data_IF_001211609175
#
_entry.id   IF_001211609175
#
_cell.length_a   1.000
_cell.length_b   1.000
_cell.length_c   1.000
_cell.angle_alpha   90.00
_cell.angle_beta   90.00
_cell.angle_gamma   90.00
#
_symmetry.space_group_name_H-M   'P 1'
#
loop_
_entity.id
_entity.type
_entity.pdbx_description
1 polymer ?
#
# COMPACT_ATOMS: atom_id res chain seq x y z
N UNK A 1 -13.45 11.44 -24.91
CA UNK A 1 -12.13 11.44 -24.57
C UNK A 1 -11.68 11.06 -22.91
N UNK A 2 -12.48 11.09 -22.41
CA UNK A 2 -12.59 11.55 -21.17
C UNK A 2 -12.51 9.44 -20.11
N UNK A 3 -13.48 9.01 -20.67
CA UNK A 3 -13.87 7.70 -20.77
C UNK A 3 -12.74 6.64 -20.29
N UNK A 4 -11.71 6.76 -21.38
CA UNK A 4 -10.65 5.42 -21.51
C UNK A 4 -9.87 5.84 -20.57
N UNK A 5 -9.87 6.69 -19.58
CA UNK A 5 -8.57 7.01 -18.46
C UNK A 5 -9.00 5.93 -17.35
N UNK A 6 -10.10 6.39 -16.70
CA UNK A 6 -10.59 5.40 -15.83
C UNK A 6 -10.57 3.95 -15.97
N UNK A 7 -10.71 3.49 -17.16
CA UNK A 7 -11.34 1.70 -17.90
C UNK A 7 -9.84 1.22 -17.92
N UNK A 8 -8.46 2.11 -17.89
CA UNK A 8 -7.22 1.63 -17.82
C UNK A 8 -6.44 1.59 -16.53
N UNK A 9 -7.14 2.94 -15.75
CA UNK A 9 -6.32 2.70 -14.52
C UNK A 9 -7.49 1.89 -13.18
N UNK A 10 -8.35 1.66 -13.55
CA UNK A 10 -9.89 0.72 -12.75
C UNK A 10 -9.61 -0.82 -13.15
N UNK A 11 -8.96 -1.18 -13.94
CA UNK A 11 -8.80 -2.88 -14.08
C UNK A 11 -7.47 -3.09 -13.28
N UNK A 12 -6.81 -2.82 -12.28
CA UNK A 12 -5.79 -3.27 -11.52
C UNK A 12 -6.49 -4.06 -10.35
N UNK A 13 -7.42 -5.51 -10.21
CA UNK A 13 -7.56 -5.94 -9.01
C UNK A 13 -6.53 -6.11 -8.26
N UNK A 14 -6.29 -4.90 -7.62
CA UNK A 14 -5.63 -4.99 -5.79
C UNK A 14 -6.08 -6.04 -4.93
N UNK A 15 -4.94 -7.47 -5.71
CA UNK A 15 -4.87 -8.30 -4.43
C UNK A 15 -5.26 -7.61 -2.54
N UNK A 16 -6.29 -8.58 -1.77
CA UNK A 16 -5.69 -8.50 -0.64
C UNK A 16 -3.99 -8.76 -0.58
N UNK A 17 -2.99 -7.78 0.32
CA UNK A 17 -1.98 -8.26 0.45
C UNK A 17 -1.67 -9.31 1.37
N UNK A 18 -1.29 -10.60 1.30
CA UNK A 18 -0.95 -11.47 2.48
C UNK A 18 -0.30 -10.44 3.29
N UNK A 19 -0.84 -10.67 4.56
CA UNK A 19 0.13 -10.26 5.12
C UNK A 19 1.45 -10.64 5.35
N UNK A 20 2.46 -9.95 5.73
CA UNK A 20 3.74 -10.24 6.11
C UNK A 20 4.14 -9.95 7.36
N UNK A 21 3.06 -10.56 8.69
CA UNK A 21 3.19 -10.46 9.69
C UNK A 21 4.85 -10.52 10.83
N UNK A 22 5.44 -11.58 9.74
CA UNK A 22 7.00 -11.58 9.99
C UNK A 22 7.08 -11.44 8.33
N UNK A 23 7.89 -9.84 7.94
CA UNK A 23 8.72 -9.89 7.09
C UNK A 23 9.92 -10.92 7.01
N UNK A 24 9.85 -12.29 6.59
CA UNK A 24 10.84 -12.98 5.82
C UNK A 24 10.89 -14.11 5.27
N UNK A 25 9.71 -14.54 4.85
CA UNK A 25 9.57 -15.92 4.50
C UNK A 25 10.82 -16.35 3.43
N UNK A 26 10.74 -14.89 2.52
CA UNK A 26 11.43 -15.04 1.71
C UNK A 26 12.75 -14.45 1.60
N UNK A 27 13.30 -13.34 2.40
CA UNK A 27 14.09 -12.77 3.33
C UNK A 27 15.12 -13.41 3.81
N UNK A 28 14.82 -14.35 4.67
CA UNK A 28 15.63 -14.99 5.27
C UNK A 28 15.68 -14.46 7.02
N UNK A 29 17.17 -14.42 7.67
CA UNK A 29 17.89 -14.27 9.19
C UNK A 29 18.35 -13.03 8.61
N UNK A 30 18.16 -12.26 9.85
CA UNK A 30 18.75 -10.46 9.37
C UNK A 30 19.57 -10.78 9.76
N UNK A 31 20.62 -10.26 8.79
CA UNK A 31 21.99 -9.96 9.06
C UNK A 31 22.30 -8.77 10.43
N UNK A 32 21.41 -7.56 10.57
CA UNK A 32 21.47 -7.14 11.98
C UNK A 32 19.92 -7.00 12.11
N UNK A 33 19.97 -7.02 14.04
CA UNK A 33 18.88 -6.71 14.37
C UNK A 33 18.93 -5.70 15.62
N UNK A 34 18.19 -4.38 15.70
CA UNK A 34 18.38 -3.89 16.73
C UNK A 34 17.33 -3.53 17.63
N UNK A 35 17.63 -3.27 18.24
CA UNK A 35 16.11 -3.30 19.64
C UNK A 35 16.30 -1.86 20.23
N UNK A 36 15.30 -1.35 20.82
CA UNK A 36 15.41 0.02 21.13
C UNK A 36 14.68 0.40 22.19
N UNK A 37 14.45 0.92 23.32
CA UNK A 37 14.00 1.19 24.76
C UNK A 37 12.38 1.74 24.65
N UNK A 38 12.04 1.91 23.16
CA UNK A 38 10.74 1.94 22.78
C UNK A 38 9.83 0.89 22.71
N UNK A 39 10.46 -0.22 22.91
CA UNK A 39 9.96 -1.41 22.56
C UNK A 39 10.20 -1.63 20.43
N UNK A 40 10.40 -0.57 19.90
CA UNK A 40 10.68 -0.84 18.70
C UNK A 40 11.66 -1.97 18.26
N UNK A 41 12.17 -2.30 16.96
CA UNK A 41 12.73 -3.47 16.58
C UNK A 41 13.32 -3.00 15.00
N UNK A 42 14.69 -3.13 14.65
CA UNK A 42 14.70 -2.93 13.38
C UNK A 42 15.59 -4.10 12.72
N UNK A 43 15.31 -4.70 11.19
CA UNK A 43 15.84 -5.54 11.00
C UNK A 43 16.44 -5.26 9.43
N UNK A 44 17.48 -5.42 9.32
CA UNK A 44 18.32 -5.29 7.69
C UNK A 44 18.62 -6.69 7.09
N UNK A 45 18.46 -7.17 6.26
CA UNK A 45 18.60 -8.49 5.54
C UNK A 45 19.34 -8.27 4.41
N UNK A 46 19.91 -9.28 3.80
CA UNK A 46 20.75 -9.70 2.81
C UNK A 46 19.72 -9.37 1.20
N UNK A 47 20.56 -8.30 0.87
CA UNK A 47 19.88 -7.59 -0.56
C UNK A 47 18.64 -6.15 -0.24
N UNK A 48 19.60 -5.68 1.68
CA UNK A 48 18.99 -4.27 1.72
C UNK A 48 17.60 -3.95 2.07
N UNK A 49 16.91 -5.10 2.12
CA UNK A 49 15.64 -4.80 2.95
C UNK A 49 15.84 -4.70 4.22
N UNK A 50 14.68 -3.54 4.50
CA UNK A 50 15.24 -2.95 5.72
C UNK A 50 13.74 -2.92 6.66
N UNK A 51 13.46 -3.49 7.72
CA UNK A 51 12.01 -3.90 8.06
C UNK A 51 12.23 -3.24 9.62
N UNK A 52 11.44 -2.85 10.46
CA UNK A 52 10.77 -1.84 11.66
C UNK A 52 9.62 -2.24 11.95
N UNK A 53 9.48 -2.78 13.16
CA UNK A 53 8.53 -3.31 13.91
C UNK A 53 8.31 -2.06 15.15
N UNK A 54 6.64 -1.84 15.21
CA UNK A 54 7.03 -0.86 16.23
C UNK A 54 6.12 -1.56 17.49
N UNK A 55 6.39 -0.71 18.71
CA UNK A 55 5.60 -1.39 19.31
C UNK A 55 4.13 -1.21 19.78
N UNK A 56 3.21 -0.56 18.60
CA UNK A 56 1.74 -0.36 18.28
C UNK A 56 1.60 -1.80 17.21
N UNK A 57 2.28 -2.59 16.87
CA UNK A 57 1.87 -3.74 15.99
C UNK A 57 1.69 -3.25 14.67
N UNK A 58 2.90 -2.20 14.38
CA UNK A 58 2.84 -1.48 12.71
C UNK A 58 4.28 -2.06 12.63
N UNK A 59 4.15 -2.39 11.29
CA UNK A 59 5.14 -3.22 10.16
C UNK A 59 5.49 -2.18 9.21
N UNK A 60 7.01 -1.72 8.91
CA UNK A 60 7.24 -1.07 7.81
C UNK A 60 8.38 -1.30 7.21
N UNK A 61 8.63 -1.82 5.82
CA UNK A 61 9.84 -2.27 4.70
C UNK A 61 9.36 -1.89 4.33
N UNK A 62 11.20 -1.52 3.85
CA UNK A 62 11.55 -0.59 2.70
C UNK A 62 12.63 -1.44 1.96
N UNK A 63 12.47 -2.07 0.49
CA UNK A 63 13.83 -2.36 0.04
C UNK A 63 14.61 -1.12 -0.74
N UNK A 64 15.47 -1.74 -1.17
CA UNK A 64 16.83 -0.98 -1.75
C UNK A 64 15.98 -0.03 -3.39
N UNK A 65 14.87 -0.15 -3.92
CA UNK A 65 14.39 0.01 -5.35
C UNK A 65 13.42 1.20 -5.08
N UNK A 66 13.12 1.56 -3.47
CA UNK A 66 12.37 2.44 -3.08
C UNK A 66 10.90 2.21 -2.70
N UNK A 67 10.57 0.97 -2.82
CA UNK A 67 9.49 0.11 -2.53
C UNK A 67 9.36 0.22 -1.30
N UNK A 68 8.13 0.67 -0.16
CA UNK A 68 7.98 0.92 0.83
C UNK A 68 6.41 0.51 1.35
N UNK A 69 6.60 -0.38 1.95
CA UNK A 69 5.16 -1.36 1.97
C UNK A 69 4.98 -0.91 4.11
N UNK A 70 3.85 -0.47 4.70
CA UNK A 70 3.34 -0.44 5.61
C UNK A 70 2.15 -1.00 6.32
N UNK A 71 1.83 -1.94 7.31
CA UNK A 71 1.02 -3.12 7.94
C UNK A 71 0.94 -2.02 8.65
N UNK A 72 -0.22 -1.35 9.42
CA UNK A 72 -0.42 -0.96 10.49
C UNK A 72 -1.44 -2.16 11.57
N UNK A 73 -1.33 -1.44 12.66
CA UNK A 73 -1.56 -2.24 13.87
C UNK A 73 -3.30 -2.09 13.53
N UNK A 74 -3.88 -1.60 13.10
CA UNK A 74 -5.66 -1.48 13.00
C UNK A 74 -5.56 -2.62 12.16
N UNK A 75 -4.66 -3.07 11.52
CA UNK A 75 -5.54 -4.33 10.31
C UNK A 75 -5.04 -3.16 8.81
N UNK A 76 -5.26 -1.90 8.49
CA UNK A 76 -5.02 -1.79 7.26
C UNK A 76 -3.35 -1.60 6.43
N UNK A 77 -3.09 -1.04 5.74
CA UNK A 77 -1.80 -1.48 4.68
C UNK A 77 -1.70 -0.28 4.11
N UNK A 78 -0.27 0.09 3.74
CA UNK A 78 -0.33 1.39 2.84
C UNK A 78 1.05 0.46 2.01
N UNK A 79 1.14 1.10 0.82
CA UNK A 79 2.02 0.75 -0.07
C UNK A 79 2.49 1.78 -1.14
N UNK A 80 4.01 2.05 -0.69
CA UNK A 80 4.21 3.09 -2.18
C UNK A 80 5.72 2.62 -3.21
N UNK A 81 5.21 2.62 -4.23
CA UNK A 81 5.78 2.32 -5.48
C UNK A 81 7.22 3.46 -5.53
N UNK A 82 8.15 2.38 -5.96
CA UNK A 82 9.65 3.56 -6.14
C UNK A 82 9.45 3.68 -7.45
N UNK A 83 8.51 3.40 -8.34
CA UNK A 83 9.61 3.60 -9.60
C UNK A 83 8.18 4.75 -10.53
N UNK A 84 6.89 4.58 -9.79
CA UNK A 84 5.77 5.98 -10.05
C UNK A 84 5.26 6.62 -9.15
N UNK A 85 6.82 6.17 -8.14
CA UNK A 85 5.45 7.28 -7.16
C UNK A 85 4.21 6.99 -6.75
N UNK A 86 3.35 5.92 -6.46
CA UNK A 86 2.02 5.62 -6.73
C UNK A 86 1.77 5.16 -5.15
N UNK A 87 1.12 5.70 -4.28
CA UNK A 87 0.85 4.77 -2.81
C UNK A 87 -0.56 4.42 -3.13
N UNK A 88 -0.63 3.30 -2.47
CA UNK A 88 -1.97 1.78 -2.81
C UNK A 88 -2.18 1.90 -0.96
N UNK A 89 -3.37 2.67 -0.57
CA UNK A 89 -3.86 2.70 0.63
C UNK A 89 -4.82 1.43 0.91
N UNK A 90 -5.21 0.43 1.82
CA UNK A 90 -5.83 -0.48 2.24
C UNK A 90 -6.70 0.19 3.39
N UNK A 91 -7.86 0.33 3.42
CA UNK A 91 -8.63 0.75 4.47
C UNK A 91 -9.19 -0.95 5.00
N UNK A 92 -8.73 -1.77 6.32
CA UNK A 92 -9.46 -2.69 6.70
C UNK A 92 -10.25 -3.19 6.97
N UNK A 93 -10.69 -1.65 7.37
CA UNK A 93 -12.50 -1.44 8.33
C UNK A 93 -13.61 -1.49 7.33
N UNK A 94 -13.40 -1.29 6.17
CA UNK A 94 -14.45 -1.20 5.01
C UNK A 94 -13.97 -1.47 3.99
N UNK A 95 -12.99 -2.21 3.89
CA UNK A 95 -12.51 -2.91 2.77
C UNK A 95 -12.06 -2.28 1.06
N UNK A 96 -11.57 -1.33 1.53
CA UNK A 96 -11.80 -0.13 0.39
C UNK A 96 -10.45 -0.09 0.32
N UNK A 97 -9.85 -0.17 -1.21
CA UNK A 97 -8.45 0.33 -1.90
C UNK A 97 -8.90 1.79 -1.96
N UNK A 98 -7.68 2.71 -1.72
CA UNK A 98 -7.85 4.11 -2.02
C UNK A 98 -6.26 4.03 -2.88
N UNK A 99 -6.02 4.78 -4.23
CA UNK A 99 -5.03 4.81 -5.14
C UNK A 99 -4.41 5.99 -5.33
N UNK A 100 -3.49 6.73 -4.82
CA UNK A 100 -3.01 7.72 -5.01
C UNK A 100 -1.99 7.83 -6.62
N UNK A 101 -2.13 8.32 -7.18
CA UNK A 101 -1.05 8.95 -8.77
C UNK A 101 -0.49 9.96 -8.63
N UNK A 102 0.91 10.15 -8.99
CA UNK A 102 2.06 11.09 -9.00
C UNK A 102 1.18 12.28 -9.78
N UNK A 103 0.79 12.41 -10.34
CA UNK A 103 -0.47 13.18 -11.43
C UNK A 103 -1.57 13.89 -10.31
N UNK A 104 -1.60 13.29 -9.06
CA UNK A 104 -2.71 13.47 -8.27
C UNK A 104 -4.16 13.35 -8.37
N UNK A 105 -4.55 12.54 -9.24
CA UNK A 105 -5.61 11.55 -9.30
C UNK A 105 -5.33 10.64 -8.49
N UNK A 106 -6.38 10.62 -8.01
CA UNK A 106 -6.92 9.45 -6.46
C UNK A 106 -8.14 8.52 -6.90
N UNK A 107 -8.01 7.37 -6.87
CA UNK A 107 -8.91 6.30 -7.06
C UNK A 107 -9.29 5.49 -5.62
N UNK A 108 -10.88 5.44 -5.69
CA UNK A 108 -11.07 4.25 -4.66
C UNK A 108 -11.92 3.33 -5.62
N UNK A 109 -11.48 1.86 -4.71
CA UNK A 109 -12.03 0.82 -4.98
C UNK A 109 -12.94 0.07 -4.25
N UNK A 110 -14.44 -0.19 -3.88
CA UNK A 110 -15.09 -0.11 -2.78
C UNK A 110 -15.49 -1.84 -2.98
N UNK A 111 -16.19 -2.28 -1.82
CA UNK A 111 -16.87 -3.57 -1.89
C UNK A 111 -17.39 -4.00 -3.04
N UNK A 112 -18.80 -3.16 -3.33
CA UNK A 112 -19.76 -3.13 -3.87
C UNK A 112 -19.31 -3.47 -5.43
N UNK A 113 -17.99 -2.95 -5.80
CA UNK A 113 -17.63 -2.98 -6.87
C UNK A 113 -17.48 -1.95 -7.38
N UNK A 114 -17.85 -0.43 -7.34
CA UNK A 114 -18.16 0.99 -7.11
C UNK A 114 -16.33 2.00 -7.56
N UNK A 115 -16.36 2.22 -8.18
CA UNK A 115 -15.15 2.75 -8.41
C UNK A 115 -15.08 4.27 -8.59
N UNK A 116 -14.48 5.02 -7.96
CA UNK A 116 -14.75 6.40 -8.02
C UNK A 116 -13.25 7.36 -8.02
N UNK A 117 -13.03 7.73 -8.77
CA UNK A 117 -11.22 8.98 -9.41
C UNK A 117 -12.09 10.27 -9.40
N UNK A 118 -11.18 10.54 -8.33
CA UNK A 118 -11.35 12.06 -7.85
C UNK A 118 -9.71 12.89 -8.27
N UNK A 119 -10.39 14.00 -9.30
CA UNK A 119 -9.24 14.16 -10.38
C UNK A 119 -9.11 16.07 -9.36
N UNK A 120 -7.57 16.22 -9.70
CA UNK A 120 -6.90 17.51 -8.84
C UNK A 120 -7.97 18.71 -9.13
N UNK A 121 -8.42 18.65 -10.35
CA UNK A 121 -9.59 19.94 -10.68
C UNK A 121 -10.64 20.10 -9.82
N UNK A 122 -11.15 18.88 -9.06
CA UNK A 122 -12.01 18.89 -8.31
C UNK A 122 -13.50 17.91 -9.23
N UNK A 123 -12.90 17.42 -10.24
CA UNK A 123 -14.21 16.64 -11.22
C UNK A 123 -14.03 15.30 -10.41
N UNK A 124 -14.75 14.31 -10.88
CA UNK A 124 -15.50 12.93 -9.90
C UNK A 124 -15.65 12.28 -10.95
N UNK A 125 -15.30 11.36 -11.54
CA UNK A 125 -15.93 10.59 -12.20
C UNK A 125 -16.23 8.73 -11.49
N UNK A 126 -17.42 8.64 -11.34
CA UNK A 126 -18.13 7.38 -10.81
C UNK A 126 -18.44 6.29 -11.72
N UNK A 127 -17.93 5.13 -11.33
CA UNK A 127 -18.90 3.84 -12.36
C UNK A 127 -19.05 2.78 -10.99
N UNK A 128 -20.24 2.49 -11.50
CA UNK A 128 -20.82 1.95 -10.64
C UNK A 128 -20.69 0.40 -10.93
N UNK A 129 -21.28 -0.57 -9.96
CA UNK A 129 -21.38 -2.05 -10.59
C UNK A 129 -22.20 -2.52 -11.70
N UNK A 130 -22.99 -1.79 -11.73
CA UNK A 130 -23.89 -2.42 -12.90
C UNK A 130 -23.80 -1.74 -14.47
N UNK A 131 -22.53 -1.03 -14.57
CA UNK A 131 -21.96 -0.41 -15.64
C UNK A 131 -22.56 0.87 -16.28
#
# INVERSE_FOLDING_TARGET
DGDVKLTQRGRLRMRPLARSPTGSAEAGLPLQEVHYDDGKKERTYAGGLRCVLFSNGTCKEAAPGGDCSVWFGNGDAKHTLGEDGRVEYYYSSVDTWHCTYCDGVEVFFFPSGQIEAHLPSGEKEIIFADG
#
